data_IF_969278256499
#
_entry.id   IF_969278256499
#
_cell.length_a   1.000
_cell.length_b   1.000
_cell.length_c   1.000
_cell.angle_alpha   90.00
_cell.angle_beta   90.00
_cell.angle_gamma   90.00
#
_symmetry.space_group_name_H-M   'P 1'
#
loop_
_entity.id
_entity.type
_entity.pdbx_description
1 polymer ?
#
# COMPACT_ATOMS: atom_id res chain seq x y z
N UNK A 1 28.81 -38.37 -17.66
CA UNK A 1 27.31 -38.59 -18.38
C UNK A 1 26.32 -38.83 -16.84
N UNK A 2 26.97 -38.94 -15.56
CA UNK A 2 25.52 -39.44 -14.81
C UNK A 2 25.57 -37.75 -13.86
N UNK A 3 26.86 -37.34 -13.61
CA UNK A 3 26.94 -36.40 -12.97
C UNK A 3 26.44 -35.07 -13.46
N UNK A 4 26.87 -34.76 -15.30
CA UNK A 4 26.86 -33.55 -15.95
C UNK A 4 25.02 -33.92 -15.83
N UNK A 5 24.27 -34.47 -16.37
CA UNK A 5 22.67 -34.59 -16.41
C UNK A 5 22.01 -34.39 -14.87
N UNK A 6 22.78 -34.78 -13.41
CA UNK A 6 22.67 -34.44 -12.55
C UNK A 6 22.86 -32.59 -11.84
N UNK A 7 23.59 -31.76 -12.92
CA UNK A 7 24.00 -30.30 -12.61
C UNK A 7 23.10 -30.26 -13.48
N UNK A 8 22.46 -30.49 -14.49
CA UNK A 8 21.57 -29.83 -15.61
C UNK A 8 20.14 -29.86 -15.20
N UNK A 9 19.84 -31.21 -14.16
CA UNK A 9 18.47 -31.05 -13.56
C UNK A 9 18.28 -30.28 -12.07
N UNK A 10 19.60 -29.63 -12.03
CA UNK A 10 19.83 -29.18 -10.75
C UNK A 10 19.60 -27.20 -11.24
N UNK A 11 20.38 -26.97 -12.28
CA UNK A 11 20.08 -26.12 -13.12
C UNK A 11 19.09 -25.29 -13.65
N UNK A 12 17.67 -26.34 -13.92
CA UNK A 12 16.64 -26.33 -14.35
C UNK A 12 15.22 -25.90 -13.54
N UNK A 13 15.74 -26.40 -12.14
CA UNK A 13 14.71 -26.22 -10.92
C UNK A 13 15.20 -25.23 -9.66
N UNK A 14 16.04 -24.67 -10.35
CA UNK A 14 16.01 -22.90 -9.38
C UNK A 14 15.90 -21.76 -10.20
N UNK A 15 14.55 -21.14 -10.84
CA UNK A 15 14.46 -20.09 -11.48
C UNK A 15 13.49 -19.33 -9.78
N UNK A 16 14.04 -19.72 -8.80
CA UNK A 16 13.71 -18.96 -7.97
C UNK A 16 13.70 -17.40 -8.09
N UNK A 17 12.26 -16.86 -8.04
CA UNK A 17 11.41 -15.63 -8.35
C UNK A 17 12.25 -14.84 -7.48
N UNK A 18 13.52 -13.73 -7.36
CA UNK A 18 13.76 -12.69 -7.00
C UNK A 18 13.16 -11.50 -7.03
N UNK A 19 11.94 -11.67 -5.95
CA UNK A 19 11.32 -10.86 -5.17
C UNK A 19 11.88 -8.96 -5.07
N UNK A 20 12.68 -9.27 -4.32
CA UNK A 20 13.44 -7.99 -3.74
C UNK A 20 13.97 -7.80 -5.09
N UNK A 21 14.86 -8.10 -5.87
CA UNK A 21 15.02 -7.76 -7.43
C UNK A 21 14.21 -6.94 -8.59
N UNK A 22 13.01 -8.03 -8.16
CA UNK A 22 11.73 -7.20 -9.17
C UNK A 22 11.53 -5.54 -8.25
N UNK A 23 11.17 -5.43 -6.85
CA UNK A 23 10.77 -4.74 -6.43
C UNK A 23 11.76 -3.59 -6.41
N UNK A 24 12.77 -3.03 -6.24
CA UNK A 24 14.15 -2.79 -6.40
C UNK A 24 14.15 -1.81 -7.96
N UNK A 25 13.93 -2.80 -9.01
CA UNK A 25 13.39 -2.70 -10.05
C UNK A 25 12.43 -2.07 -10.71
N UNK A 26 11.30 -2.37 -10.05
CA UNK A 26 10.03 -1.35 -9.64
C UNK A 26 10.30 0.17 -9.33
N UNK A 27 10.72 0.00 -7.75
CA UNK A 27 10.90 1.73 -7.57
C UNK A 27 12.01 2.52 -8.46
N UNK A 28 13.00 1.90 -8.96
CA UNK A 28 14.18 2.35 -10.01
C UNK A 28 13.16 2.85 -11.15
N UNK A 29 12.45 2.56 -11.51
CA UNK A 29 11.38 2.60 -12.45
C UNK A 29 10.60 4.18 -12.19
N UNK A 30 9.87 3.96 -11.14
CA UNK A 30 8.96 4.87 -10.81
C UNK A 30 9.65 6.48 -10.43
N UNK A 31 10.86 6.03 -10.05
CA UNK A 31 11.33 6.99 -9.03
C UNK A 31 11.87 8.39 -10.68
N UNK A 32 12.25 7.46 -11.60
CA UNK A 32 13.23 7.76 -12.93
C UNK A 32 12.09 8.84 -13.78
N UNK A 33 10.76 8.34 -13.13
CA UNK A 33 9.17 9.12 -14.13
C UNK A 33 9.87 10.61 -13.80
N UNK A 34 10.59 10.69 -12.65
CA UNK A 34 10.56 11.95 -11.61
C UNK A 34 11.80 12.27 -11.18
N UNK A 35 12.86 12.21 -12.34
CA UNK A 35 14.21 12.21 -11.39
C UNK A 35 14.52 13.67 -10.92
N UNK A 36 14.08 15.09 -11.41
CA UNK A 36 14.63 16.10 -10.28
C UNK A 36 13.79 15.98 -8.77
N UNK A 37 13.01 15.08 -9.13
CA UNK A 37 11.94 14.87 -7.46
C UNK A 37 12.95 13.36 -6.53
N UNK A 38 13.61 12.83 -7.50
CA UNK A 38 14.42 11.62 -6.68
C UNK A 38 15.89 11.41 -7.10
N UNK A 39 16.68 12.32 -7.94
CA UNK A 39 17.87 12.18 -8.42
C UNK A 39 18.99 11.05 -7.74
N UNK A 40 19.16 11.63 -6.22
CA UNK A 40 20.08 10.97 -5.86
C UNK A 40 19.30 9.27 -5.14
N UNK A 41 18.38 9.46 -5.19
CA UNK A 41 17.51 8.20 -4.75
C UNK A 41 17.98 6.87 -5.71
N UNK A 42 17.93 7.30 -7.03
CA UNK A 42 17.88 6.52 -8.15
C UNK A 42 19.23 5.84 -7.89
N UNK A 43 20.01 6.72 -7.65
CA UNK A 43 21.23 6.42 -7.68
C UNK A 43 21.87 5.34 -6.36
N UNK A 44 21.11 5.62 -4.86
CA UNK A 44 21.05 4.84 -4.32
C UNK A 44 20.34 3.44 -4.50
N UNK A 45 19.02 3.58 -4.69
CA UNK A 45 18.65 2.01 -5.76
C UNK A 45 19.07 1.48 -7.07
N UNK A 46 20.18 2.23 -7.54
CA UNK A 46 21.27 1.46 -8.83
C UNK A 46 22.44 0.82 -8.04
N UNK A 47 22.57 1.57 -6.45
CA UNK A 47 24.09 0.65 -6.18
C UNK A 47 23.01 -0.42 -5.51
N UNK A 48 22.35 -0.68 -4.81
CA UNK A 48 21.64 -1.29 -4.31
C UNK A 48 21.10 -2.92 -5.19
N UNK A 49 20.90 -2.33 -6.07
CA UNK A 49 20.41 -3.80 -7.55
C UNK A 49 21.86 -4.02 -7.67
N UNK A 50 22.78 -3.38 -7.68
CA UNK A 50 24.35 -4.03 -8.43
C UNK A 50 24.51 -4.70 -6.87
N UNK A 51 24.75 -4.40 -6.12
CA UNK A 51 25.80 -4.95 -4.24
C UNK A 51 24.31 -6.21 -4.58
N UNK A 52 23.12 -6.10 -4.63
CA UNK A 52 21.99 -7.38 -4.90
C UNK A 52 22.77 -8.37 -5.42
N UNK A 53 22.76 -8.46 -6.78
CA UNK A 53 23.05 -9.12 -7.90
C UNK A 53 23.88 -9.84 -7.54
N UNK A 54 25.29 -8.99 -7.12
CA UNK A 54 26.92 -9.33 -7.09
C UNK A 54 26.56 -10.61 -5.52
N UNK A 55 26.68 -9.66 -4.58
CA UNK A 55 26.73 -9.92 -3.27
C UNK A 55 25.64 -11.04 -2.51
N UNK A 56 24.88 -10.57 -3.15
CA UNK A 56 23.14 -10.80 -2.74
C UNK A 56 23.21 -10.15 -0.90
N UNK A 57 23.77 -9.02 -0.81
CA UNK A 57 23.59 -8.11 0.08
C UNK A 57 22.81 -6.68 -0.12
N UNK A 58 21.75 -6.96 0.85
CA UNK A 58 20.87 -5.40 1.19
C UNK A 58 21.30 -4.44 2.37
N UNK A 59 22.22 -4.56 2.93
CA UNK A 59 23.23 -3.88 4.06
C UNK A 59 23.19 -2.13 3.76
N UNK A 60 23.37 -2.16 2.11
CA UNK A 60 23.15 -0.28 1.53
C UNK A 60 21.55 -0.12 1.80
N UNK A 61 20.69 -0.94 0.96
CA UNK A 61 19.12 -1.10 1.56
C UNK A 61 18.89 -0.08 2.95
N UNK A 62 19.40 -1.55 3.74
CA UNK A 62 19.27 -1.35 5.13
C UNK A 62 19.33 -0.21 5.63
N UNK A 63 20.77 0.73 5.57
CA UNK A 63 21.56 1.97 5.95
C UNK A 63 20.84 3.08 5.55
N UNK A 64 20.36 3.23 4.07
CA UNK A 64 19.95 3.97 3.44
C UNK A 64 18.45 4.41 4.21
N UNK A 65 17.71 3.41 4.45
CA UNK A 65 16.23 3.46 4.62
C UNK A 65 16.25 3.09 6.04
N UNK A 66 17.01 2.97 6.72
CA UNK A 66 16.94 2.30 8.23
C UNK A 66 15.98 3.02 8.89
N UNK A 67 15.11 3.94 8.94
CA UNK A 67 14.15 4.29 9.73
C UNK A 67 13.07 4.58 8.86
N UNK A 68 12.99 4.11 7.73
CA UNK A 68 11.54 4.36 6.75
C UNK A 68 11.21 6.28 6.44
N UNK A 69 11.66 7.34 7.13
CA UNK A 69 11.39 8.92 7.32
C UNK A 69 11.69 9.01 6.14
N UNK A 70 13.34 9.41 5.86
CA UNK A 70 13.58 9.98 4.22
C UNK A 70 13.32 9.61 3.28
N UNK A 71 12.98 8.16 3.08
CA UNK A 71 12.24 8.01 1.80
C UNK A 71 10.57 8.01 2.04
N UNK A 72 9.60 8.20 3.08
CA UNK A 72 8.39 8.04 3.22
C UNK A 72 7.90 10.23 3.16
N UNK A 73 8.93 10.62 3.40
CA UNK A 73 9.16 12.47 3.22
C UNK A 73 9.50 12.27 1.36
N UNK A 74 9.56 11.49 0.62
CA UNK A 74 9.99 11.68 -1.19
C UNK A 74 8.50 11.72 -1.48
N UNK A 75 7.01 11.71 -0.32
CA UNK A 75 5.66 12.19 -1.42
C UNK A 75 5.63 10.95 -2.63
N UNK A 76 5.51 9.98 -2.20
CA UNK A 76 5.10 9.09 -3.34
C UNK A 76 4.05 8.78 -3.47
N UNK A 77 2.80 8.13 -4.87
CA UNK A 77 1.55 7.40 -5.08
C UNK A 77 1.31 6.06 -4.24
N UNK A 78 0.30 5.96 -3.99
CA UNK A 78 0.02 4.42 -3.70
C UNK A 78 1.20 3.24 -3.48
N UNK A 79 1.21 3.78 -4.98
CA UNK A 79 2.22 2.04 -5.40
C UNK A 79 3.72 2.25 -5.16
N UNK A 80 4.12 3.50 -5.24
CA UNK A 80 5.43 3.76 -4.35
C UNK A 80 5.35 3.32 -2.97
N UNK A 81 4.41 3.81 -2.70
CA UNK A 81 4.49 3.31 -0.50
C UNK A 81 4.53 1.62 -0.65
N UNK A 82 3.76 1.37 -1.13
CA UNK A 82 3.69 -0.31 -0.96
C UNK A 82 4.53 -1.07 -1.66
N UNK A 83 4.85 -0.59 -3.02
CA UNK A 83 6.32 -1.38 -3.32
C UNK A 83 7.70 -1.40 -2.46
N UNK A 84 7.82 0.29 -1.86
CA UNK A 84 9.29 0.30 -0.95
C UNK A 84 8.55 -0.38 0.14
N UNK A 85 7.46 -0.43 0.51
CA UNK A 85 7.19 -1.10 2.02
C UNK A 85 7.79 -2.79 2.35
N UNK A 86 7.92 -3.11 0.65
CA UNK A 86 7.90 -5.04 0.09
C UNK A 86 9.58 -4.60 0.17
N UNK A 87 9.92 -3.72 -0.75
CA UNK A 87 11.38 -4.04 -0.58
C UNK A 87 11.96 -3.67 0.67
N UNK A 88 11.59 -2.74 1.44
CA UNK A 88 12.27 -2.72 2.89
C UNK A 88 12.01 -3.98 3.86
N UNK A 89 10.90 -4.78 3.65
CA UNK A 89 10.91 -6.04 4.32
C UNK A 89 11.68 -6.95 3.71
N UNK A 90 11.77 -7.06 1.93
CA UNK A 90 12.54 -8.30 1.67
C UNK A 90 14.31 -8.02 1.82
N UNK A 91 14.68 -6.35 1.70
CA UNK A 91 15.79 -6.35 2.40
C UNK A 91 16.14 -6.81 3.72
N UNK A 92 15.24 -6.70 4.66
CA UNK A 92 15.24 -7.68 6.22
C UNK A 92 15.40 -9.21 5.86
N UNK A 93 14.77 -9.45 5.47
CA UNK A 93 15.00 -10.65 5.49
C UNK A 93 13.94 -10.98 3.95
N UNK A 94 14.92 -11.91 3.19
CA UNK A 94 14.55 -11.88 1.45
C UNK A 94 13.75 -12.91 1.53
N UNK A 95 13.65 -14.06 2.47
CA UNK A 95 12.82 -15.69 2.06
C UNK A 95 11.35 -15.01 2.91
N UNK A 96 11.21 -14.09 3.21
CA UNK A 96 9.81 -13.75 4.10
C UNK A 96 8.44 -13.04 3.39
N UNK A 97 8.49 -14.01 2.51
CA UNK A 97 7.60 -13.79 1.28
C UNK A 97 5.93 -13.41 2.31
N UNK A 98 5.43 -14.19 3.38
CA UNK A 98 4.35 -14.12 3.96
C UNK A 98 4.31 -13.16 5.07
N UNK A 99 4.72 -12.18 5.02
CA UNK A 99 4.93 -10.98 6.22
C UNK A 99 4.86 -9.59 5.11
N UNK A 100 4.73 -9.76 3.86
CA UNK A 100 4.83 -8.82 2.60
C UNK A 100 3.23 -7.64 3.06
N UNK A 101 2.87 -8.86 2.79
CA UNK A 101 1.53 -8.42 2.91
C UNK A 101 0.95 -7.17 4.60
N UNK A 102 1.72 -7.47 5.83
CA UNK A 102 1.95 -6.64 6.99
C UNK A 102 2.70 -5.67 7.32
N UNK A 103 3.46 -5.82 6.14
CA UNK A 103 4.98 -4.82 6.14
C UNK A 103 4.16 -3.36 5.41
N UNK A 104 3.40 -3.38 4.38
CA UNK A 104 2.48 -2.77 3.94
C UNK A 104 1.68 -1.47 4.36
N UNK A 105 1.49 -1.66 5.87
CA UNK A 105 0.59 -1.12 6.79
C UNK A 105 -0.62 -0.56 6.47
N UNK A 106 -1.14 -0.04 7.08
CA UNK A 106 -2.78 0.51 6.93
C UNK A 106 -3.68 1.14 4.86
N UNK A 107 -2.64 1.59 4.34
CA UNK A 107 -2.54 2.24 3.10
C UNK A 107 -3.80 1.12 2.59
N UNK A 108 -4.74 1.76 2.02
CA UNK A 108 -6.00 0.79 1.63
C UNK A 108 -6.57 0.37 2.24
N UNK A 109 -6.67 0.25 3.68
CA UNK A 109 -7.66 -0.87 4.43
C UNK A 109 -8.62 0.36 5.59
N UNK A 110 -8.02 1.68 5.45
CA UNK A 110 -8.82 2.82 6.61
C UNK A 110 -9.37 4.01 5.79
N UNK A 111 -10.62 3.81 5.68
CA UNK A 111 -11.51 5.24 5.39
C UNK A 111 -11.07 6.52 6.81
N UNK A 112 -10.88 7.22 6.60
CA UNK A 112 -10.54 8.36 7.03
C UNK A 112 -11.22 9.50 7.39
N UNK A 113 -12.02 10.12 8.73
CA UNK A 113 -13.07 10.82 8.35
C UNK A 113 -12.72 11.82 9.31
N UNK A 114 -14.26 12.07 10.26
CA UNK A 114 -14.69 12.94 11.32
C UNK A 114 -15.51 12.31 12.36
N UNK A 115 -15.11 11.94 13.33
CA UNK A 115 -16.19 11.82 14.47
C UNK A 115 -16.25 12.55 15.90
N UNK A 116 -17.63 13.03 15.72
CA UNK A 116 -18.12 14.06 17.20
C UNK A 116 -18.25 12.74 18.29
N UNK A 117 -17.78 13.03 19.54
CA UNK A 117 -17.45 12.22 20.36
C UNK A 117 -18.95 12.66 21.40
N UNK A 118 -18.98 13.77 21.17
CA UNK A 118 -19.94 14.44 22.20
C UNK A 118 -22.02 13.93 21.57
N UNK A 119 -22.03 13.45 20.37
CA UNK A 119 -23.17 13.21 19.59
C UNK A 119 -22.79 12.00 18.48
N UNK A 120 -21.40 10.96 18.76
CA UNK A 120 -21.68 10.01 17.48
C UNK A 120 -21.40 10.32 16.09
N UNK A 121 -22.24 11.89 15.62
CA UNK A 121 -22.00 12.15 14.28
C UNK A 121 -20.93 11.44 13.70
N UNK A 122 -20.41 10.71 12.38
CA UNK A 122 -19.98 10.75 11.89
C UNK A 122 -19.20 11.21 10.58
N UNK A 123 -18.61 11.82 9.66
CA UNK A 123 -18.74 12.00 8.75
C UNK A 123 -17.52 11.46 7.87
N UNK A 124 -17.61 11.52 6.35
CA UNK A 124 -16.46 11.55 5.68
C UNK A 124 -16.44 12.28 4.53
N UNK A 125 -15.50 12.97 3.62
CA UNK A 125 -15.46 13.38 2.21
C UNK A 125 -15.49 12.48 1.64
N UNK A 126 -15.80 12.82 0.11
CA UNK A 126 -15.96 12.28 -0.99
C UNK A 126 -14.44 11.96 -1.52
N UNK A 127 -13.94 12.85 -1.66
CA UNK A 127 -12.38 12.92 -1.96
C UNK A 127 -11.21 11.43 -1.02
N UNK A 128 -12.14 11.46 0.28
CA UNK A 128 -11.35 10.48 1.16
C UNK A 128 -12.12 9.09 1.41
N UNK A 129 -13.54 8.64 0.33
CA UNK A 129 -13.60 7.61 -0.15
C UNK A 129 -12.93 7.16 -1.69
N UNK A 130 -13.37 8.23 -2.62
CA UNK A 130 -12.05 8.01 -3.53
C UNK A 130 -11.06 7.55 -3.62
N UNK A 131 -9.88 8.54 -2.48
CA UNK A 131 -8.70 7.56 -2.22
C UNK A 131 -8.67 6.74 -1.50
N UNK A 132 -9.29 6.35 -0.41
CA UNK A 132 -9.88 4.47 0.12
C UNK A 132 -9.95 3.41 -1.27
N UNK A 133 -10.98 3.55 -2.22
CA UNK A 133 -10.56 2.94 -3.21
C UNK A 133 -9.65 2.79 -3.75
N UNK A 134 -8.88 3.37 -4.56
CA UNK A 134 -7.51 4.02 -4.89
C UNK A 134 -6.44 2.90 -4.50
N UNK A 135 -6.74 3.46 -3.14
CA UNK A 135 -5.64 2.96 -2.28
C UNK A 135 -5.60 1.22 -2.34
N UNK A 136 -7.06 1.15 -1.86
CA UNK A 136 -7.55 -0.03 -1.44
C UNK A 136 -7.10 -1.19 -2.94
N UNK A 137 -7.52 -0.73 -4.46
CA UNK A 137 -7.00 -1.02 -5.25
C UNK A 137 -5.87 -1.26 -5.73
N UNK A 138 -4.79 -0.57 -5.75
CA UNK A 138 -3.33 -0.25 -6.02
C UNK A 138 -2.46 -1.43 -4.63
N UNK A 139 -3.22 -1.11 -3.65
CA UNK A 139 -2.72 -2.57 -2.68
C UNK A 139 -3.06 -3.72 -3.27
N UNK A 140 -4.32 -4.00 -3.79
CA UNK A 140 -4.82 -5.48 -4.05
C UNK A 140 -4.00 -5.86 -5.65
N UNK A 141 -3.46 -4.87 -6.64
CA UNK A 141 -2.75 -4.89 -7.69
C UNK A 141 -1.48 -5.34 -7.69
N UNK A 142 -0.68 -4.37 -6.47
CA UNK A 142 0.69 -5.03 -5.84
C UNK A 142 0.98 -6.40 -5.89
N UNK A 143 0.03 -6.60 -4.41
CA UNK A 143 0.12 -7.83 -4.18
C UNK A 143 -0.18 -8.88 -5.41
N UNK A 144 -0.69 -8.73 -6.05
CA UNK A 144 -0.94 -9.98 -7.07
C UNK A 144 0.48 -9.94 -7.75
N UNK A 145 0.56 -8.65 -8.19
CA UNK A 145 1.61 -8.49 -9.12
C UNK A 145 2.96 -8.93 -8.47
N UNK A 146 3.60 -8.89 -7.03
CA UNK A 146 4.31 -9.04 -6.19
C UNK A 146 4.00 -10.83 -6.01
N UNK A 147 3.39 -11.63 -5.92
CA UNK A 147 3.08 -12.90 -5.88
C UNK A 147 3.77 -13.43 -7.26
N UNK A 148 3.80 -12.94 -8.65
CA UNK A 148 4.30 -13.72 -9.32
C UNK A 148 5.87 -12.85 -9.24
N UNK A 149 6.35 -12.39 -8.66
CA UNK A 149 7.62 -11.13 -8.96
C UNK A 149 7.48 -10.40 -10.40
N UNK A 150 6.54 -9.83 -10.90
CA UNK A 150 5.80 -8.98 -11.75
C UNK A 150 5.86 -7.82 -11.45
N UNK A 151 6.38 -7.12 -10.20
CA UNK A 151 6.12 -5.23 -10.04
C UNK A 151 6.54 -4.37 -10.91
N UNK A 152 7.98 -4.58 -11.84
CA UNK A 152 8.63 -3.88 -12.83
C UNK A 152 7.13 -3.79 -13.95
N UNK A 153 6.94 -5.02 -14.57
CA UNK A 153 6.17 -4.62 -15.03
C UNK A 153 4.47 -4.19 -15.17
N UNK A 154 4.01 -4.61 -13.92
CA UNK A 154 2.83 -3.28 -13.14
C UNK A 154 3.19 -1.97 -13.56
N UNK A 155 4.41 -1.67 -13.03
CA UNK A 155 4.50 -0.03 -13.12
C UNK A 155 4.94 0.50 -14.38
N UNK A 156 5.22 -0.67 -15.25
CA UNK A 156 5.29 -0.16 -16.83
C UNK A 156 4.11 -0.12 -17.61
N UNK A 157 3.49 -1.07 -16.91
CA UNK A 157 1.76 -0.79 -17.60
C UNK A 157 0.98 0.52 -16.86
N UNK A 158 1.22 0.68 -15.69
CA UNK A 158 0.34 1.68 -14.99
C UNK A 158 0.95 3.10 -15.23
N UNK A 159 1.70 3.58 -16.15
CA UNK A 159 1.86 4.62 -16.90
C UNK A 159 0.35 5.42 -17.39
N UNK A 160 -0.58 4.97 -17.47
CA UNK A 160 -1.77 5.60 -18.10
C UNK A 160 -2.93 5.17 -17.57
N UNK A 161 -2.78 4.97 -16.32
CA UNK A 161 -4.47 4.01 -15.48
C UNK A 161 -5.53 5.20 -15.91
N UNK A 162 -6.31 4.78 -15.98
CA UNK A 162 -7.29 5.56 -15.86
C UNK A 162 -8.60 5.28 -14.57
N UNK A 163 -8.13 6.47 -13.79
CA UNK A 163 -8.79 6.07 -12.45
C UNK A 163 -10.21 5.77 -12.46
N UNK A 164 -11.59 7.06 -14.25
CA UNK A 164 -12.38 6.83 -13.85
C UNK A 164 -13.28 5.54 -14.30
N UNK A 165 -12.46 4.23 -14.79
CA UNK A 165 -12.67 2.90 -14.11
C UNK A 165 -13.14 2.70 -13.14
N UNK A 166 -12.68 3.34 -11.25
CA UNK A 166 -12.71 3.00 -10.18
C UNK A 166 -14.70 3.43 -9.79
N UNK A 167 -15.40 4.08 -10.86
CA UNK A 167 -16.53 4.99 -10.55
C UNK A 167 -17.50 4.14 -9.68
N UNK A 168 -17.51 2.91 -10.26
CA UNK A 168 -18.57 1.95 -9.46
C UNK A 168 -18.00 1.60 -8.07
N UNK A 169 -16.47 1.37 -7.96
CA UNK A 169 -16.26 1.11 -6.93
C UNK A 169 -16.56 2.27 -6.09
N UNK A 170 -16.43 3.21 -6.26
CA UNK A 170 -16.90 4.86 -5.46
C UNK A 170 -18.29 4.46 -4.88
N UNK A 171 -18.98 4.40 -6.17
CA UNK A 171 -20.71 4.43 -5.74
C UNK A 171 -20.67 3.41 -4.20
N UNK A 172 -20.24 2.39 -4.71
CA UNK A 172 -20.23 1.43 -3.76
C UNK A 172 -20.07 1.71 -2.54
N UNK A 173 -18.31 2.12 -2.50
CA UNK A 173 -17.79 2.28 -1.26
C UNK A 173 -18.64 3.43 -0.46
N UNK A 174 -19.16 5.05 -1.17
CA UNK A 174 -20.51 5.88 -0.57
C UNK A 174 -21.20 5.01 0.18
N UNK A 175 -22.23 3.58 -0.72
CA UNK A 175 -23.15 3.59 -0.17
C UNK A 175 -22.87 2.98 1.03
N UNK A 176 -21.84 1.53 1.28
CA UNK A 176 -20.95 1.34 2.47
C UNK A 176 -21.23 2.31 2.94
N UNK A 177 -20.58 3.47 3.39
CA UNK A 177 -20.10 4.27 3.92
C UNK A 177 -21.77 4.94 4.81
N UNK A 178 -22.82 5.25 3.81
CA UNK A 178 -23.73 5.35 4.07
C UNK A 178 -24.51 4.81 5.51
N UNK A 179 -24.51 3.06 4.58
CA UNK A 179 -25.04 2.31 5.77
C UNK A 179 -24.72 2.14 6.73
N UNK A 180 -23.15 2.52 6.90
CA UNK A 180 -22.46 2.19 8.01
C UNK A 180 -23.27 3.68 9.54
N UNK A 181 -23.77 4.69 9.14
CA UNK A 181 -24.03 5.78 9.53
C UNK A 181 -22.94 6.94 9.48
N UNK A 182 -22.17 6.89 8.41
CA UNK A 182 -21.18 7.56 8.31
C UNK A 182 -21.75 8.70 7.13
N UNK A 183 -21.96 9.91 7.52
CA UNK A 183 -22.49 11.10 6.25
C UNK A 183 -21.77 11.35 5.04
N UNK A 184 -21.80 11.17 4.23
CA UNK A 184 -20.95 11.65 2.84
C UNK A 184 -20.98 13.20 2.46
N UNK A 185 -20.11 13.75 2.69
CA UNK A 185 -20.27 15.61 2.37
C UNK A 185 -19.26 15.83 1.55
N UNK A 186 -19.58 16.63 0.70
CA UNK A 186 -18.32 17.38 -0.18
C UNK A 186 -17.24 18.01 0.72
N UNK A 187 -15.80 17.86 -0.17
CA UNK A 187 -14.70 18.67 0.66
C UNK A 187 -14.98 20.19 1.30
N UNK A 188 -14.91 20.39 2.51
CA UNK A 188 -14.67 21.15 3.28
C UNK A 188 -13.06 21.47 4.19
N UNK A 189 -13.10 22.75 4.46
CA UNK A 189 -11.92 22.84 4.90
C UNK A 189 -12.17 22.13 6.79
N UNK A 190 -10.85 21.84 7.55
CA UNK A 190 -11.24 21.29 8.74
C UNK A 190 -12.20 22.15 9.54
N UNK A 191 -12.65 21.02 10.26
CA UNK A 191 -13.82 21.32 11.18
C UNK A 191 -13.37 21.28 12.63
N UNK A 192 -13.65 22.77 13.50
CA UNK A 192 -13.85 22.17 14.75
C UNK A 192 -14.89 22.13 15.38
N UNK A 193 -16.07 22.21 14.96
CA UNK A 193 -17.12 22.41 15.76
C UNK A 193 -18.25 21.07 14.81
N UNK A 194 -19.24 20.75 15.67
CA UNK A 194 -19.81 19.50 15.19
C UNK A 194 -21.19 20.05 14.31
N UNK A 195 -20.87 19.91 13.10
CA UNK A 195 -22.85 20.10 12.00
C UNK A 195 -23.77 19.83 12.56
N UNK A 196 -23.39 18.59 13.35
CA UNK A 196 -25.01 18.16 13.83
C UNK A 196 -25.43 18.84 15.67
N UNK A 197 -24.35 19.08 16.29
CA UNK A 197 -24.91 19.37 17.72
C UNK A 197 -24.23 20.69 17.70
N UNK A 198 -23.32 21.54 17.39
CA UNK A 198 -22.59 22.15 17.02
C UNK A 198 -21.64 22.66 18.70
N UNK A 199 -21.03 21.74 18.92
CA UNK A 199 -20.65 21.05 19.77
C UNK A 199 -18.97 21.31 19.04
N UNK A 200 -18.01 21.62 20.18
CA UNK A 200 -16.47 21.80 19.61
C UNK A 200 -15.93 20.63 19.97
N UNK A 201 -14.65 19.52 19.83
CA UNK A 201 -14.28 18.74 19.90
C UNK A 201 -14.66 17.59 18.61
N UNK A 202 -14.61 17.72 17.42
CA UNK A 202 -14.51 16.79 16.62
C UNK A 202 -12.74 16.08 16.16
N UNK A 203 -12.94 14.81 16.30
CA UNK A 203 -11.82 13.91 16.12
C UNK A 203 -11.54 12.92 14.93
N UNK A 204 -10.13 13.19 14.30
CA UNK A 204 -9.73 12.17 13.03
C UNK A 204 -10.37 10.78 13.76
N UNK A 205 -11.28 10.18 12.98
CA UNK A 205 -11.81 8.79 12.99
C UNK A 205 -11.45 8.05 11.81
N UNK A 206 -11.00 6.77 12.06
CA UNK A 206 -10.78 5.68 11.26
C UNK A 206 -11.81 4.40 11.44
N UNK A 207 -12.01 4.02 9.58
CA UNK A 207 -12.74 3.13 9.73
C UNK A 207 -12.47 1.98 9.09
N UNK A 208 -12.46 0.88 9.45
CA UNK A 208 -12.55 -0.29 8.57
C UNK A 208 -13.66 -1.20 7.87
N UNK A 209 -13.73 -2.11 6.87
CA UNK A 209 -14.83 -2.39 6.18
C UNK A 209 -14.67 -4.25 7.10
N UNK A 210 -15.99 -4.14 7.67
CA UNK A 210 -16.15 -5.32 7.80
C UNK A 210 -17.11 -6.37 6.93
N UNK A 211 -16.70 -7.18 6.19
CA UNK A 211 -16.96 -7.53 5.17
C UNK A 211 -18.18 -9.02 5.42
N UNK A 212 -17.95 -9.48 6.59
CA UNK A 212 -19.25 -10.00 6.72
C UNK A 212 -20.54 -9.51 7.10
N UNK A 213 -20.88 -7.91 7.44
CA UNK A 213 -21.56 -6.97 7.81
C UNK A 213 -21.86 -6.39 6.60
N UNK A 214 -20.64 -5.95 5.54
CA UNK A 214 -20.76 -5.02 4.46
C UNK A 214 -21.17 -3.27 5.04
N UNK A 215 -19.97 -3.17 6.17
CA UNK A 215 -20.41 -2.34 7.10
C UNK A 215 -18.69 -1.76 7.34
N UNK A 216 -18.60 -0.43 7.75
CA UNK A 216 -17.46 0.30 8.16
C UNK A 216 -17.49 0.26 9.69
N UNK A 217 -16.92 -0.26 10.37
CA UNK A 217 -16.81 -0.37 11.71
C UNK A 217 -15.50 0.66 12.62
N UNK A 218 -15.46 1.04 13.40
CA UNK A 218 -14.42 1.84 14.30
C UNK A 218 -13.03 0.88 14.48
N UNK A 219 -12.04 1.46 13.66
CA UNK A 219 -11.20 1.03 13.89
C UNK A 219 -9.97 1.02 15.64
N UNK A 220 -9.75 -0.18 15.88
CA UNK A 220 -9.17 -0.27 17.53
C UNK A 220 -7.87 -0.27 16.93
N UNK A 221 -7.08 0.47 17.51
CA UNK A 221 -5.60 0.54 17.40
C UNK A 221 -4.71 -0.44 17.48
N UNK A 222 -5.47 -1.92 17.82
CA UNK A 222 -4.59 -3.01 17.64
C UNK A 222 -4.47 -3.47 16.44
N UNK A 223 -3.75 -3.25 15.24
CA UNK A 223 -3.92 -3.98 14.39
C UNK A 223 -3.58 -5.70 14.61
N UNK A 224 -3.37 -6.18 15.69
CA UNK A 224 -2.90 -7.55 15.61
C UNK A 224 -4.49 -8.15 15.93
N UNK A 225 -5.50 -7.36 16.63
CA UNK A 225 -6.61 -7.78 16.98
C UNK A 225 -7.80 -7.53 15.69
N UNK A 226 -7.14 -7.72 14.52
CA UNK A 226 -7.98 -7.26 13.09
C UNK A 226 -8.09 -8.59 12.93
N UNK A 227 -9.41 -9.38 12.73
CA UNK A 227 -9.74 -10.80 12.66
C UNK A 227 -9.57 -10.85 11.41
N UNK A 228 -9.13 -12.41 10.67
CA UNK A 228 -9.00 -12.25 8.95
C UNK A 228 -9.92 -12.19 7.91
N UNK A 229 -11.39 -11.77 9.17
CA UNK A 229 -12.64 -11.59 7.94
C UNK A 229 -11.97 -9.91 8.01
N UNK A 230 -11.10 -9.33 8.32
CA UNK A 230 -10.61 -7.55 7.70
C UNK A 230 -10.26 -7.50 6.46
N UNK A 231 -10.73 -7.74 5.41
CA UNK A 231 -10.12 -8.00 3.86
C UNK A 231 -11.03 -6.88 2.40
N UNK A 232 -11.16 -6.26 2.81
CA UNK A 232 -11.93 -5.87 1.28
C UNK A 232 -13.91 -5.52 1.22
N UNK A 233 -14.07 -4.79 0.45
CA UNK A 233 -15.11 -4.17 0.28
C UNK A 233 -15.06 -5.33 -1.25
N UNK A 234 -14.41 -5.69 -1.59
CA UNK A 234 -14.19 -5.28 -3.70
C UNK A 234 -13.71 -6.93 -3.82
N UNK A 235 -14.42 -8.11 -3.21
CA UNK A 235 -14.00 -9.32 -4.09
C UNK A 235 -14.86 -9.29 -4.76
#
# INVERSE_FOLDING_TARGET
>A
MKKETINKLENENNERLDHYLDALQALKYIMSQSEDYYGHWIENIQRDIIEWQTNQDSKIHLGNYGGMGSFNDLGGGSYFTNIQSIAYRLATNPNDIESVEKSMGTLGLQLDGYHCPNCGYNEVYKSKIETYVRNHFVRAEVLEHFRTASLLELMKKRRDLDWSSLDNQVKNATQLALNSNIAVVKDHPWIETCPKCGKKGIDIYHWVLNNKEDQFVPYSLDANALSDNIRSAFK
#
